data_IF_594796398969
#
_entry.id   IF_594796398969
#
_cell.length_a   1.000
_cell.length_b   1.000
_cell.length_c   1.000
_cell.angle_alpha   90.00
_cell.angle_beta   90.00
_cell.angle_gamma   90.00
#
_symmetry.space_group_name_H-M   'P 1'
#
loop_
_entity.id
_entity.type
_entity.pdbx_description
1 polymer ?
#
# COMPACT_ATOMS: atom_id res chain seq x y z
N UNK A 1 7.87 -5.38 -9.72
CA UNK A 1 6.76 -3.86 -10.31
C UNK A 1 6.83 -2.57 -9.39
N UNK A 2 7.02 -1.67 -10.00
CA UNK A 2 6.75 -0.44 -9.23
C UNK A 2 5.77 0.30 -8.80
N UNK A 3 5.83 0.38 -7.60
CA UNK A 3 4.52 0.93 -7.18
C UNK A 3 3.85 2.80 -7.64
N UNK A 4 3.44 2.72 -8.79
CA UNK A 4 2.75 3.99 -9.09
C UNK A 4 2.57 5.35 -8.49
N UNK A 5 2.45 6.55 -8.25
CA UNK A 5 2.14 7.49 -7.33
C UNK A 5 0.61 7.72 -7.06
N UNK A 6 0.28 7.36 -8.01
CA UNK A 6 -1.48 6.90 -7.76
C UNK A 6 -2.11 6.10 -6.86
N UNK A 7 -1.36 4.69 -7.09
CA UNK A 7 -1.73 3.45 -6.27
C UNK A 7 -1.89 3.93 -5.00
N UNK A 8 -0.71 4.46 -4.09
CA UNK A 8 -1.74 5.01 -3.18
C UNK A 8 -2.76 5.44 -2.05
N UNK A 9 -3.16 6.63 -3.12
CA UNK A 9 -4.11 7.78 -2.98
C UNK A 9 -5.68 6.88 -3.18
N UNK A 10 -5.50 6.09 -4.22
CA UNK A 10 -6.72 4.93 -4.74
C UNK A 10 -6.92 4.01 -4.00
N UNK A 11 -5.72 3.84 -3.02
CA UNK A 11 -5.66 2.30 -2.47
C UNK A 11 -6.48 2.90 -0.56
N UNK A 12 -6.16 3.81 -0.47
CA UNK A 12 -6.95 4.54 0.57
C UNK A 12 -7.67 4.91 0.64
N UNK A 13 -8.72 5.76 -0.34
CA UNK A 13 -9.83 6.07 -0.69
C UNK A 13 -11.06 4.69 -0.97
N UNK A 14 -10.38 3.73 -1.48
CA UNK A 14 -11.15 2.34 -1.81
C UNK A 14 -10.84 1.75 -0.65
N UNK A 15 -10.17 2.25 0.51
CA UNK A 15 -10.73 1.14 2.06
C UNK A 15 -11.41 2.04 2.72
N UNK A 16 -11.07 3.53 2.69
CA UNK A 16 -11.96 4.57 3.34
C UNK A 16 -13.54 4.20 2.72
N UNK A 17 -13.58 3.88 1.93
CA UNK A 17 -15.30 3.48 1.17
C UNK A 17 -15.66 2.23 1.63
N UNK A 18 -14.90 1.46 2.70
CA UNK A 18 -15.80 0.22 3.13
C UNK A 18 -15.23 -0.39 1.92
N UNK A 19 -14.90 -0.47 0.89
CA UNK A 19 -14.54 -2.00 0.51
C UNK A 19 -13.63 -2.67 0.77
N UNK A 20 -13.53 -4.06 0.91
CA UNK A 20 -12.87 -5.01 1.51
C UNK A 20 -11.32 -5.23 0.49
N UNK A 21 -10.18 -5.11 0.86
CA UNK A 21 -8.83 -5.31 0.35
C UNK A 21 -8.99 -5.89 -0.96
N UNK A 22 -9.29 -7.45 -0.28
CA UNK A 22 -9.48 -8.67 -0.95
C UNK A 22 -10.53 -8.70 -2.30
N UNK A 23 -10.78 -7.57 -2.34
CA UNK A 23 -12.17 -7.35 -3.87
C UNK A 23 -11.25 -6.28 -4.71
N UNK A 24 -9.77 -5.83 -4.41
CA UNK A 24 -9.36 -5.39 -5.13
C UNK A 24 -8.41 -6.20 -6.09
N UNK A 25 -7.94 -5.67 -7.52
CA UNK A 25 -7.04 -6.09 -8.51
C UNK A 25 -5.97 -6.50 -7.38
N UNK A 26 -5.29 -8.07 -7.75
CA UNK A 26 -3.86 -8.40 -6.85
C UNK A 26 -2.66 -7.47 -7.63
N UNK A 27 -3.10 -7.00 -8.77
CA UNK A 27 -1.67 -6.05 -9.43
C UNK A 27 -1.42 -4.81 -8.78
N UNK A 28 -2.63 -4.62 -7.49
CA UNK A 28 -2.70 -3.07 -6.63
C UNK A 28 -2.32 -3.76 -5.51
N UNK A 29 -3.11 -4.69 -4.83
CA UNK A 29 -2.27 -4.81 -3.52
C UNK A 29 -0.68 -5.07 -3.05
N UNK A 30 -0.63 -6.35 -4.15
CA UNK A 30 0.62 -6.82 -3.52
C UNK A 30 1.62 -5.63 -3.85
N UNK A 31 1.71 -5.03 -4.74
CA UNK A 31 3.11 -3.81 -4.96
C UNK A 31 2.81 -2.42 -3.53
N UNK A 32 1.40 -2.50 -3.02
CA UNK A 32 1.30 -1.32 -2.18
C UNK A 32 1.82 -2.04 -0.86
N UNK A 33 1.06 -3.05 -0.74
CA UNK A 33 1.63 -3.56 0.73
C UNK A 33 3.04 -4.08 1.18
N UNK A 34 3.85 -4.03 -0.19
CA UNK A 34 5.03 -4.15 -0.51
C UNK A 34 5.78 -2.87 0.29
N UNK A 35 5.35 -1.83 -0.38
CA UNK A 35 5.60 0.08 -0.46
C UNK A 35 5.47 0.21 0.85
N UNK A 36 4.38 0.15 1.35
CA UNK A 36 4.25 0.12 2.90
C UNK A 36 5.19 -0.26 4.21
N UNK A 37 5.02 -1.80 3.74
CA UNK A 37 6.39 -2.70 4.48
C UNK A 37 7.51 -1.76 4.66
N UNK A 38 8.30 -1.56 3.29
CA UNK A 38 9.18 -0.84 3.25
C UNK A 38 9.26 0.50 3.82
N UNK A 39 8.00 1.05 4.65
CA UNK A 39 8.29 2.69 4.92
C UNK A 39 8.42 2.39 5.98
N UNK A 40 7.52 1.06 6.94
CA UNK A 40 7.57 0.84 8.45
C UNK A 40 8.88 0.19 8.70
N UNK A 41 9.52 -1.03 7.83
CA UNK A 41 10.87 -1.20 8.02
C UNK A 41 11.76 -0.13 7.79
N UNK A 42 11.67 1.26 6.96
CA UNK A 42 12.59 1.95 7.29
C UNK A 42 12.12 3.18 8.23
N UNK A 43 11.17 3.26 8.76
CA UNK A 43 10.63 4.68 10.06
C UNK A 43 11.29 3.45 11.19
N UNK A 44 11.03 1.98 11.04
CA UNK A 44 11.57 1.49 12.46
C UNK A 44 13.47 1.07 12.81
N UNK A 45 13.63 1.14 11.57
CA UNK A 45 15.05 1.27 10.97
C UNK A 45 15.83 2.40 11.24
N UNK A 46 15.24 3.38 11.25
CA UNK A 46 15.54 5.13 11.72
C UNK A 46 16.05 5.37 13.28
N UNK A 47 15.77 4.50 14.41
CA UNK A 47 15.43 4.91 15.43
C UNK A 47 16.62 3.73 16.06
N UNK A 48 17.79 4.32 15.58
CA UNK A 48 18.99 3.07 16.01
C UNK A 48 20.33 4.31 15.87
#
# INVERSE_FOLDING_TARGET
MTVKPYMIPVYAVLVKAGRDIETLPEVYILPVAEHLAAQEEAALGATE
#
